data_IF_244052815154
#
_entry.id   IF_244052815154
#
_cell.length_a   1.000
_cell.length_b   1.000
_cell.length_c   1.000
_cell.angle_alpha   90.00
_cell.angle_beta   90.00
_cell.angle_gamma   90.00
#
_symmetry.space_group_name_H-M   'P 1'
#
loop_
_entity.id
_entity.type
_entity.pdbx_description
1 polymer ?
#
# COMPACT_ATOMS: atom_id res chain seq x y z
N UNK A 1 23.73 15.47 17.91
CA UNK A 1 23.41 14.97 16.57
C UNK A 1 21.37 14.79 16.94
N UNK A 2 20.74 15.42 18.04
CA UNK A 2 19.44 15.72 18.07
C UNK A 2 18.35 16.09 16.80
N UNK A 3 19.21 17.35 15.88
CA UNK A 3 18.22 17.76 15.08
C UNK A 3 17.69 16.89 14.10
N UNK A 4 18.69 16.27 13.97
CA UNK A 4 17.85 14.90 12.55
C UNK A 4 17.33 14.51 12.80
N UNK A 5 17.04 13.98 14.44
CA UNK A 5 16.05 13.00 14.61
C UNK A 5 14.78 13.50 14.65
N UNK A 6 14.77 14.83 15.26
CA UNK A 6 13.24 15.59 15.28
C UNK A 6 12.95 15.98 13.66
N UNK A 7 13.67 15.67 13.11
CA UNK A 7 13.16 16.39 11.56
C UNK A 7 13.12 14.44 11.10
N UNK A 8 13.51 13.61 10.97
CA UNK A 8 13.01 12.58 10.42
C UNK A 8 11.57 12.17 10.99
N UNK A 9 11.53 12.45 12.97
CA UNK A 9 10.19 12.43 13.14
C UNK A 9 9.07 12.81 12.36
N UNK A 10 9.53 14.25 12.23
CA UNK A 10 8.44 14.61 11.78
C UNK A 10 7.85 14.42 10.52
N UNK A 11 8.86 13.94 9.46
CA UNK A 11 8.53 13.47 8.15
C UNK A 11 8.11 12.41 8.25
N UNK A 12 8.10 11.38 9.59
CA UNK A 12 7.24 9.99 9.81
C UNK A 12 5.43 10.51 10.10
N UNK A 13 5.89 11.64 10.89
CA UNK A 13 4.54 11.94 11.74
C UNK A 13 3.63 12.53 10.72
N UNK A 14 4.01 13.29 9.40
CA UNK A 14 3.22 13.59 7.85
C UNK A 14 3.34 12.53 7.30
N UNK A 15 3.72 11.55 7.03
CA UNK A 15 3.82 10.55 6.14
C UNK A 15 2.50 10.03 6.77
N UNK A 16 2.14 9.37 8.43
CA UNK A 16 1.17 8.36 8.94
C UNK A 16 -0.06 9.57 8.68
N UNK A 17 0.05 10.72 8.97
CA UNK A 17 -1.30 11.51 8.58
C UNK A 17 -2.22 11.09 7.23
N UNK A 18 -0.96 11.41 6.40
CA UNK A 18 -1.28 11.29 4.82
C UNK A 18 -1.95 9.94 4.48
N UNK A 19 -1.17 8.78 5.00
CA UNK A 19 -1.54 7.68 5.04
C UNK A 19 -3.19 7.64 5.57
N UNK A 20 -3.51 7.80 6.77
CA UNK A 20 -4.99 7.89 7.02
C UNK A 20 -5.94 8.91 6.64
N UNK A 21 -5.40 9.91 5.97
CA UNK A 21 -6.65 10.17 4.68
C UNK A 21 -6.48 9.35 3.97
N UNK A 22 -5.95 8.99 2.98
CA UNK A 22 -6.21 7.89 2.35
C UNK A 22 -7.09 6.74 2.30
N UNK A 23 -7.04 6.15 3.73
CA UNK A 23 -7.81 4.75 4.47
C UNK A 23 -8.83 5.59 4.48
N UNK A 24 -8.96 6.83 5.28
CA UNK A 24 -10.79 7.34 5.00
C UNK A 24 -11.19 7.33 3.86
N UNK A 25 -10.21 8.09 2.91
CA UNK A 25 -10.87 8.39 1.12
C UNK A 25 -11.15 7.09 0.66
N UNK A 26 -10.66 5.41 1.29
CA UNK A 26 -11.18 4.17 0.55
C UNK A 26 -12.20 3.89 1.60
N UNK A 27 -12.52 4.40 2.44
CA UNK A 27 -13.85 3.90 3.34
C UNK A 27 -14.99 4.58 2.39
N UNK A 28 -14.78 5.89 2.64
CA UNK A 28 -15.85 6.52 1.97
C UNK A 28 -16.02 6.23 0.35
N UNK A 29 -15.16 5.77 -0.38
CA UNK A 29 -14.96 5.38 -1.74
C UNK A 29 -15.62 4.29 -1.38
N UNK A 30 -15.47 3.32 -0.77
CA UNK A 30 -16.78 1.61 -0.54
C UNK A 30 -17.61 1.96 -0.44
N UNK A 31 -18.18 2.97 0.40
CA UNK A 31 -19.79 3.23 0.47
C UNK A 31 -20.18 4.33 -0.21
N UNK A 32 -20.19 4.63 -1.54
CA UNK A 32 -20.66 5.42 -2.33
C UNK A 32 -20.04 4.88 -3.53
N UNK A 33 -19.45 4.02 -4.08
CA UNK A 33 -19.01 2.82 -5.32
C UNK A 33 -18.17 3.94 -6.32
N UNK A 34 -17.42 4.86 -5.74
CA UNK A 34 -16.64 5.61 -7.03
C UNK A 34 -15.18 5.43 -7.05
N UNK A 35 -15.41 4.33 -7.95
CA UNK A 35 -14.09 4.29 -8.26
C UNK A 35 -12.73 5.11 -8.29
N UNK A 36 -12.83 6.33 -8.28
CA UNK A 36 -11.97 7.23 -8.17
C UNK A 36 -11.25 7.61 -6.81
N UNK A 37 -12.26 6.55 -5.95
CA UNK A 37 -11.52 7.39 -4.33
C UNK A 37 -10.44 6.39 -3.85
N UNK A 38 -10.71 4.87 -4.65
CA UNK A 38 -9.67 3.49 -4.27
C UNK A 38 -8.69 3.89 -4.71
N UNK A 39 -8.57 5.21 -5.98
CA UNK A 39 -6.95 5.07 -7.17
C UNK A 39 -5.96 5.33 -6.06
N UNK A 40 -5.94 6.48 -5.11
CA UNK A 40 -4.92 7.36 -4.11
C UNK A 40 -4.18 6.23 -3.75
N UNK A 41 -5.25 5.20 -2.60
CA UNK A 41 -4.46 4.24 -1.93
C UNK A 41 -3.97 3.45 -2.32
N UNK A 42 -4.65 2.58 -3.74
CA UNK A 42 -3.71 1.70 -4.89
C UNK A 42 -2.30 1.89 -4.97
N UNK A 43 -2.08 3.18 -5.81
CA UNK A 43 -1.14 3.59 -6.21
C UNK A 43 -0.02 3.95 -4.92
N UNK A 44 -0.45 5.01 -3.55
CA UNK A 44 0.30 5.06 -2.66
C UNK A 44 0.92 3.62 -2.01
N UNK A 45 0.12 2.36 -1.75
CA UNK A 45 0.62 1.28 -1.56
C UNK A 45 1.50 0.43 -2.08
N UNK A 46 1.32 0.53 -3.53
CA UNK A 46 2.07 0.42 -4.41
C UNK A 46 3.61 0.82 -4.89
N UNK A 47 3.55 1.87 -4.42
CA UNK A 47 4.93 2.56 -4.06
C UNK A 47 5.70 1.92 -2.85
N UNK A 48 4.97 1.51 -1.91
CA UNK A 48 5.21 1.44 -0.51
C UNK A 48 5.59 0.35 -0.62
N UNK A 49 4.91 -0.94 -1.53
CA UNK A 49 5.53 -2.13 -1.76
C UNK A 49 6.85 -2.31 -2.15
N UNK A 50 7.08 -1.46 -3.49
CA UNK A 50 7.93 -1.41 -3.87
C UNK A 50 9.23 -0.81 -3.32
N UNK A 51 9.27 -0.05 -2.61
CA UNK A 51 9.88 0.55 -1.52
C UNK A 51 10.44 -0.88 -0.07
N UNK A 52 9.29 -1.30 0.31
CA UNK A 52 9.49 -2.39 1.33
C UNK A 52 10.26 -3.55 0.94
N UNK A 53 9.91 -3.97 -0.87
CA UNK A 53 11.11 -5.12 -1.19
C UNK A 53 12.06 -4.29 -1.16
N UNK A 54 12.45 -3.02 -2.04
CA UNK A 54 14.14 -2.73 -2.04
C UNK A 54 15.08 -3.01 -0.70
N UNK A 55 14.36 -2.24 0.51
CA UNK A 55 14.31 -2.24 1.23
C UNK A 55 14.95 -3.71 2.23
N UNK A 56 13.89 -5.08 2.31
CA UNK A 56 13.94 -6.14 2.61
C UNK A 56 15.01 -6.83 1.70
N UNK A 57 15.36 -6.94 0.55
CA UNK A 57 16.41 -7.69 -0.69
C UNK A 57 17.74 -6.59 0.23
N UNK A 58 18.11 -5.17 0.55
CA UNK A 58 19.00 -4.95 0.37
C UNK A 58 19.40 -4.87 2.31
N UNK A 59 18.23 -5.49 2.91
CA UNK A 59 18.57 -5.37 4.64
C UNK A 59 19.41 -6.96 4.41
N UNK A 60 18.55 -8.05 3.63
CA UNK A 60 19.03 -9.59 3.52
C UNK A 60 20.72 -9.62 2.98
N UNK A 61 20.89 -9.00 1.91
CA UNK A 61 21.65 -8.62 1.37
C UNK A 61 23.74 -7.98 1.90
N UNK A 62 22.96 -7.20 2.38
CA UNK A 62 24.19 -6.33 4.05
C UNK A 62 24.38 -7.14 4.99
N UNK A 63 23.72 -7.59 5.83
CA UNK A 63 23.56 -7.62 6.89
C UNK A 63 24.09 -9.75 7.26
N UNK A 64 23.59 -10.16 6.54
CA UNK A 64 23.60 -11.60 6.71
C UNK A 64 24.52 -12.21 7.78
N UNK A 65 25.71 -11.62 8.03
CA UNK A 65 26.58 -12.18 9.18
C UNK A 65 25.91 -11.91 10.44
N UNK A 66 25.18 -10.96 10.54
CA UNK A 66 24.38 -10.68 12.04
C UNK A 66 23.13 -11.55 11.95
N UNK A 67 23.02 -12.39 12.89
CA UNK A 67 21.56 -13.00 13.38
C UNK A 67 20.67 -12.29 13.62
N UNK A 68 20.64 -10.96 14.54
CA UNK A 68 20.01 -10.66 14.96
C UNK A 68 19.01 -9.56 13.35
N UNK A 69 19.97 -8.86 13.06
CA UNK A 69 19.43 -8.24 11.45
C UNK A 69 18.71 -9.22 10.38
N UNK A 70 19.03 -10.68 10.85
CA UNK A 70 19.04 -11.34 9.55
C UNK A 70 17.36 -12.31 9.74
N UNK A 71 16.94 -11.80 11.03
CA UNK A 71 15.85 -12.19 11.77
C UNK A 71 14.81 -10.78 11.72
N UNK A 72 15.42 -9.54 11.83
CA UNK A 72 14.46 -8.52 11.33
C UNK A 72 14.40 -8.15 9.99
N UNK A 73 15.16 -8.78 8.99
CA UNK A 73 14.67 -8.73 7.78
C UNK A 73 13.52 -10.11 7.11
N UNK A 74 13.65 -11.12 7.88
CA UNK A 74 12.74 -12.00 8.05
C UNK A 74 11.13 -11.30 8.25
N UNK A 75 11.25 -10.46 9.74
CA UNK A 75 9.92 -10.25 9.80
C UNK A 75 9.58 -9.26 9.07
N UNK A 76 10.29 -7.87 8.33
CA UNK A 76 10.51 -7.17 7.29
C UNK A 76 9.31 -7.51 5.91
N UNK A 77 10.05 -9.06 5.53
CA UNK A 77 9.17 -9.68 4.42
C UNK A 77 7.78 -9.77 4.81
N UNK A 78 7.56 -10.74 6.02
CA UNK A 78 6.16 -10.87 6.85
C UNK A 78 5.19 -9.48 6.34
N UNK A 79 6.28 -8.70 7.17
CA UNK A 79 5.22 -6.91 6.63
C UNK A 79 4.96 -6.67 5.81
N UNK A 80 5.64 -7.20 4.39
CA UNK A 80 5.68 -6.66 2.81
C UNK A 80 4.69 -7.44 2.80
N UNK A 81 4.40 -8.50 2.74
CA UNK A 81 3.34 -9.48 2.61
C UNK A 81 2.25 -8.94 2.66
N UNK A 82 1.39 -8.82 4.12
CA UNK A 82 0.69 -7.93 4.80
C UNK A 82 -0.29 -6.99 4.04
N UNK A 83 1.07 -6.14 3.60
CA UNK A 83 1.21 -5.15 2.68
C UNK A 83 0.50 -5.29 1.37
N UNK A 84 0.75 -6.34 0.63
CA UNK A 84 0.84 -6.46 -0.55
C UNK A 84 -0.63 -7.23 -0.55
N UNK A 85 -1.08 -8.22 0.52
CA UNK A 85 -2.50 -8.72 0.47
C UNK A 85 -3.28 -7.43 0.47
N UNK A 86 -3.45 -6.41 1.27
CA UNK A 86 -4.27 -5.70 1.64
C UNK A 86 -4.17 -4.83 0.43
N UNK A 87 -3.05 -4.51 -0.80
CA UNK A 87 -3.30 -4.15 -1.67
C UNK A 87 -3.94 -4.75 -3.01
N UNK A 88 -4.05 -6.11 -2.82
CA UNK A 88 -4.60 -7.17 -3.39
C UNK A 88 -6.25 -7.36 -3.47
N UNK A 89 -6.70 -6.82 -2.02
CA UNK A 89 -8.33 -6.87 -1.35
C UNK A 89 -8.80 -5.63 -1.87
N UNK A 90 -7.81 -4.52 -2.14
CA UNK A 90 -8.36 -3.32 -2.67
C UNK A 90 -8.79 -3.76 -4.24
N UNK A 91 -7.46 -3.71 -5.18
CA UNK A 91 -7.73 -3.82 -6.05
C UNK A 91 -8.67 -4.97 -6.67
N UNK A 92 -8.99 -5.89 -5.91
CA UNK A 92 -10.15 -6.75 -6.29
C UNK A 92 -10.73 -6.11 -6.17
N UNK A 93 -11.72 -5.18 -5.24
CA UNK A 93 -12.80 -4.52 -5.40
C UNK A 93 -12.87 -3.59 -6.68
N UNK A 94 -11.64 -2.85 -6.66
CA UNK A 94 -11.44 -1.77 -8.05
C UNK A 94 -12.25 -2.76 -9.09
N UNK A 95 -11.50 -4.08 -9.35
CA UNK A 95 -12.16 -4.42 -10.46
C UNK A 95 -13.74 -4.89 -10.41
N UNK A 96 -14.12 -5.30 -9.55
CA UNK A 96 -15.81 -5.76 -8.96
C UNK A 96 -16.39 -3.94 -9.47
N UNK A 97 -15.95 -2.84 -9.18
CA UNK A 97 -16.70 -1.55 -9.79
C UNK A 97 -16.22 -1.15 -10.65
N UNK A 98 -15.69 -1.44 -11.18
CA UNK A 98 -15.39 -1.70 -12.61
C UNK A 98 -16.39 -2.09 -13.66
N UNK A 99 -16.19 -3.55 -13.26
CA UNK A 99 -17.75 -3.82 -14.22
C UNK A 99 -19.08 -4.01 -13.81
N UNK A 100 -19.21 -2.85 -12.54
CA UNK A 100 -20.60 -2.58 -12.13
C UNK A 100 -20.66 -1.40 -13.15
N UNK A 101 -19.47 -0.39 -13.56
CA UNK A 101 -19.68 0.48 -13.86
C UNK A 101 -19.82 0.56 -15.63
N UNK A 102 -19.48 -0.12 -16.14
CA UNK A 102 -19.13 -1.25 -17.62
C UNK A 102 -20.83 -1.25 -17.88
N UNK A 103 -21.43 -0.42 -17.99
CA UNK A 103 -22.95 -1.55 -18.40
C UNK A 103 -22.77 -2.06 -19.20
N UNK A 104 -23.09 -3.51 -18.90
CA UNK A 104 -23.28 -4.63 -20.01
C UNK A 104 -23.94 -4.04 -21.15
N UNK A 105 -23.58 -3.49 -22.52
CA UNK A 105 -23.83 -3.61 -23.71
C UNK A 105 -24.25 -4.91 -24.50
N UNK A 106 -25.97 -5.14 -23.91
CA UNK A 106 -26.12 -6.40 -24.42
C UNK A 106 -26.84 -6.09 -25.82
N UNK A 107 -26.22 -6.09 -27.01
CA UNK A 107 -26.76 -6.13 -28.44
C UNK A 107 -28.21 -7.07 -28.77
N UNK A 108 -29.26 -6.29 -28.08
CA UNK A 108 -30.47 -6.84 -28.37
C UNK A 108 -30.65 -7.25 -29.28
N UNK A 109 -30.38 -6.78 -30.38
CA UNK A 109 -30.51 -7.13 -32.18
C UNK A 109 -29.33 -7.18 -32.37
N UNK A 110 -28.78 -7.67 -33.65
CA UNK A 110 -27.22 -7.75 -35.16
C UNK A 110 -27.60 -6.17 -35.77
#
# INVERSE_FOLDING_TARGET
>A
MPCATKIAGGIFIFYFIILGIFSLLLIAGTRRDYRGFLLPYLVWLAVLICYTVSLGIWFSARYYTYPISTWSSIMSWFFSCLIIYCWLCVFSQYQVLKEYQTGNVVVLYP
#
